data_IF_209781938605
#
_entry.id   IF_209781938605
#
_cell.length_a   1.000
_cell.length_b   1.000
_cell.length_c   1.000
_cell.angle_alpha   90.00
_cell.angle_beta   90.00
_cell.angle_gamma   90.00
#
_symmetry.space_group_name_H-M   'P 1'
#
loop_
_entity.id
_entity.type
_entity.pdbx_description
1 polymer ?
#
# COMPACT_ATOMS: atom_id res chain seq x y z
N UNK A 1 -25.34 3.28 -35.95
CA UNK A 1 -25.70 2.22 -35.21
C UNK A 1 -24.81 2.54 -33.72
N UNK A 2 -25.37 2.70 -32.78
CA UNK A 2 -24.44 2.60 -31.62
C UNK A 2 -23.86 1.65 -31.27
N UNK A 3 -22.52 1.94 -30.42
CA UNK A 3 -21.06 1.17 -29.74
C UNK A 3 -20.61 1.84 -28.81
N UNK A 4 -21.19 1.86 -27.58
CA UNK A 4 -20.32 2.47 -26.27
C UNK A 4 -19.26 2.54 -26.26
N UNK A 5 -18.16 3.30 -25.95
CA UNK A 5 -18.19 4.21 -24.84
C UNK A 5 -18.00 3.67 -23.61
N UNK A 6 -16.87 2.81 -24.08
CA UNK A 6 -15.95 2.00 -22.56
C UNK A 6 -15.09 3.28 -21.97
N UNK A 7 -15.07 4.27 -21.47
CA UNK A 7 -14.38 4.65 -20.57
C UNK A 7 -13.84 4.18 -19.83
N UNK A 8 -12.93 3.43 -19.41
CA UNK A 8 -12.14 2.99 -18.49
C UNK A 8 -12.04 3.98 -17.07
N UNK A 9 -12.95 3.60 -16.39
CA UNK A 9 -13.07 4.36 -15.20
C UNK A 9 -11.56 3.83 -14.49
N UNK A 10 -10.57 4.92 -14.91
CA UNK A 10 -9.32 4.54 -14.43
C UNK A 10 -9.85 5.02 -12.70
N UNK A 11 -10.41 4.64 -11.83
CA UNK A 11 -10.26 4.88 -10.46
C UNK A 11 -9.28 5.80 -10.51
N UNK A 12 -9.41 6.88 -9.95
CA UNK A 12 -8.72 7.68 -8.99
C UNK A 12 -8.34 7.42 -7.90
N UNK A 13 -7.71 6.03 -7.75
CA UNK A 13 -6.64 5.55 -6.79
C UNK A 13 -5.77 7.25 -7.13
N UNK A 14 -5.42 7.77 -6.32
CA UNK A 14 -4.66 9.22 -6.26
C UNK A 14 -3.39 8.03 -5.71
N UNK A 15 -2.11 8.06 -7.08
CA UNK A 15 -1.43 7.53 -7.22
C UNK A 15 -0.12 8.53 -6.44
N UNK A 16 -0.87 8.81 -4.68
CA UNK A 16 -0.27 9.54 -4.05
C UNK A 16 1.14 9.11 -2.59
N UNK A 17 1.60 8.04 -2.88
CA UNK A 17 2.52 7.04 -2.31
C UNK A 17 3.91 6.81 -3.16
N UNK A 18 3.76 7.48 -4.51
CA UNK A 18 5.06 7.33 -5.36
C UNK A 18 7.01 6.93 -4.43
N UNK A 19 6.49 8.12 -3.01
CA UNK A 19 7.76 8.27 -2.47
C UNK A 19 7.53 7.40 -1.04
N UNK A 20 6.71 7.09 -0.89
CA UNK A 20 6.46 5.68 0.19
C UNK A 20 6.51 4.19 -0.43
N UNK A 21 7.94 3.65 -0.58
CA UNK A 21 7.93 2.67 -1.08
C UNK A 21 8.13 1.43 -0.77
N UNK A 22 7.79 0.23 -0.99
CA UNK A 22 7.87 -0.63 0.03
C UNK A 22 10.00 -1.04 -0.10
N UNK A 23 10.81 -1.12 0.84
CA UNK A 23 12.07 -1.42 1.22
C UNK A 23 12.48 -3.18 0.97
N UNK A 24 11.47 -3.67 1.78
CA UNK A 24 11.39 -4.69 2.22
C UNK A 24 10.15 -5.85 2.26
N UNK A 25 10.01 -7.14 2.21
CA UNK A 25 9.03 -8.00 2.77
C UNK A 25 8.94 -9.61 2.02
N UNK A 26 8.61 -10.06 2.50
CA UNK A 26 8.25 -11.54 2.37
C UNK A 26 6.79 -12.20 2.39
N UNK A 27 6.36 -12.51 1.53
CA UNK A 27 5.27 -13.24 1.12
C UNK A 27 5.35 -14.83 1.84
N UNK A 28 4.79 -14.95 2.52
CA UNK A 28 4.35 -16.46 3.39
C UNK A 28 2.76 -16.61 3.32
N UNK A 29 2.83 -17.67 3.39
CA UNK A 29 0.96 -18.41 3.99
C UNK A 29 1.02 -18.71 5.80
N UNK A 30 2.25 -18.14 6.08
CA UNK A 30 1.38 -18.16 7.34
C UNK A 30 1.46 -16.90 8.01
N UNK A 31 2.91 -15.92 7.82
CA UNK A 31 3.26 -15.04 8.48
C UNK A 31 3.49 -13.82 7.74
N UNK A 32 3.15 -13.42 6.48
CA UNK A 32 3.90 -12.41 5.03
C UNK A 32 4.17 -10.75 5.87
N UNK A 33 5.10 -10.05 5.79
CA UNK A 33 5.74 -8.96 6.09
C UNK A 33 5.69 -8.16 4.63
N UNK A 34 6.11 -7.06 5.12
CA UNK A 34 5.90 -6.07 4.40
C UNK A 34 6.80 -4.51 5.23
N UNK A 35 7.99 -3.96 5.08
CA UNK A 35 8.73 -3.08 5.02
C UNK A 35 8.44 -2.08 4.77
N UNK A 36 8.00 -0.47 4.63
CA UNK A 36 7.89 0.65 3.68
C UNK A 36 8.37 2.27 4.38
N UNK A 37 9.07 2.62 3.68
CA UNK A 37 9.80 3.89 4.02
C UNK A 37 9.02 5.16 3.42
N UNK A 38 9.44 5.66 3.79
CA UNK A 38 8.55 7.36 3.37
C UNK A 38 9.56 8.32 3.17
N UNK A 39 10.18 8.17 1.66
CA UNK A 39 11.20 9.02 0.99
C UNK A 39 10.13 10.76 0.41
N UNK A 40 9.35 10.61 1.18
CA UNK A 40 8.58 12.12 0.73
C UNK A 40 9.30 12.99 1.32
N UNK A 41 8.96 14.64 1.36
CA UNK A 41 9.28 15.28 2.04
C UNK A 41 8.63 15.88 2.97
N UNK A 42 7.54 15.34 3.37
CA UNK A 42 6.27 15.33 4.58
C UNK A 42 6.42 14.02 4.93
N UNK A 43 5.46 14.33 6.23
CA UNK A 43 4.86 13.30 7.20
C UNK A 43 3.60 12.88 6.29
N UNK A 44 3.12 11.62 6.18
CA UNK A 44 2.07 10.98 5.76
C UNK A 44 1.48 9.57 6.82
N UNK A 45 0.15 9.92 6.80
CA UNK A 45 -0.27 8.86 7.64
C UNK A 45 -0.56 8.00 6.18
N UNK A 46 -0.68 6.58 6.85
CA UNK A 46 -0.12 5.77 5.45
C UNK A 46 -0.69 4.20 5.99
N UNK A 47 -1.20 3.59 5.52
CA UNK A 47 -1.51 1.71 5.51
C UNK A 47 -0.81 0.86 4.75
N UNK A 48 -0.46 -0.14 5.01
CA UNK A 48 -0.23 -1.30 3.78
C UNK A 48 -1.35 -1.92 3.37
N UNK A 49 -1.77 -1.79 1.89
CA UNK A 49 -2.77 -2.67 1.56
C UNK A 49 -2.50 -4.09 1.27
N UNK A 50 -3.11 -5.32 1.46
CA UNK A 50 -2.82 -6.60 1.74
C UNK A 50 -3.43 -7.10 0.66
N UNK A 51 -3.22 -7.87 -0.04
CA UNK A 51 -3.93 -8.68 -0.93
C UNK A 51 -4.41 -10.14 -0.08
N UNK A 52 -5.24 -10.72 -0.06
CA UNK A 52 -5.84 -11.39 0.62
C UNK A 52 -5.84 -11.97 2.29
N UNK A 53 -5.79 -10.69 2.93
CA UNK A 53 -5.64 -10.37 4.31
C UNK A 53 -5.90 -9.28 4.50
N UNK A 54 -6.04 -8.78 5.58
CA UNK A 54 -6.51 -7.46 6.33
C UNK A 54 -5.85 -6.45 5.74
N UNK A 55 -6.05 -5.26 5.80
CA UNK A 55 -5.17 -4.22 5.52
C UNK A 55 -4.68 -3.25 6.95
N UNK A 56 -3.12 -2.82 6.59
CA UNK A 56 -3.11 -2.55 7.93
C UNK A 56 -3.31 -1.17 8.78
N UNK A 57 -3.69 -1.07 10.26
CA UNK A 57 -4.08 0.06 10.31
C UNK A 57 -3.26 1.44 9.63
N UNK A 58 -3.71 2.39 10.14
CA UNK A 58 -2.98 3.67 9.36
C UNK A 58 -2.54 3.98 10.46
N UNK A 59 -0.92 4.90 10.19
CA UNK A 59 0.16 4.72 10.75
C UNK A 59 0.81 5.98 10.27
N UNK A 60 0.65 6.81 11.41
CA UNK A 60 1.92 8.37 10.81
C UNK A 60 3.12 8.24 10.64
N UNK A 61 3.64 8.44 9.64
CA UNK A 61 5.17 7.89 9.09
C UNK A 61 5.72 8.75 8.13
N UNK A 62 6.43 9.61 9.30
CA UNK A 62 7.97 10.79 9.60
C UNK A 62 8.94 10.03 7.89
N UNK A 63 9.37 11.65 7.69
CA UNK A 63 10.20 11.66 6.54
C UNK A 63 11.45 10.51 6.95
N UNK A 64 11.69 9.73 6.18
CA UNK A 64 12.77 8.27 6.02
C UNK A 64 12.60 7.46 6.91
N UNK A 65 11.11 7.69 7.65
CA UNK A 65 10.60 6.30 8.55
C UNK A 65 10.61 5.46 8.17
N UNK A 66 11.04 4.19 8.87
CA UNK A 66 10.08 2.70 8.16
C UNK A 66 9.60 2.53 8.98
N UNK A 67 8.46 1.61 8.07
CA UNK A 67 6.97 0.97 9.01
C UNK A 67 7.14 -0.49 8.56
N UNK A 68 7.19 -1.62 9.34
CA UNK A 68 7.20 -2.75 9.05
C UNK A 68 5.32 -2.89 9.55
N UNK A 69 4.89 -3.90 8.85
CA UNK A 69 3.85 -4.44 8.62
C UNK A 69 3.53 -6.02 8.41
N UNK A 70 3.01 -6.56 9.44
CA UNK A 70 2.59 -8.18 9.14
C UNK A 70 1.47 -8.59 8.65
N UNK A 71 0.98 -9.42 8.38
CA UNK A 71 -0.59 -9.94 8.03
C UNK A 71 -0.85 -11.00 8.21
N UNK A 72 -2.05 -11.36 8.96
CA UNK A 72 -2.58 -12.70 8.99
C UNK A 72 -4.18 -12.95 8.55
N UNK A 73 -4.39 -14.22 7.84
CA UNK A 73 -4.03 -15.51 7.55
C UNK A 73 -2.33 -14.67 6.38
N UNK A 74 -1.94 -15.94 5.24
CA UNK A 74 -1.13 -15.61 4.28
C UNK A 74 -1.57 -14.55 3.54
N UNK A 75 -0.57 -13.89 2.86
CA UNK A 75 -1.54 -12.55 2.21
C UNK A 75 -0.27 -12.31 1.64
N UNK A 76 -0.46 -11.55 0.23
CA UNK A 76 0.81 -10.64 -0.21
C UNK A 76 0.56 -9.29 -0.80
N UNK A 77 2.21 -8.55 -0.10
CA UNK A 77 1.54 -7.22 -0.20
C UNK A 77 1.52 -6.49 -1.62
N UNK A 78 0.32 -5.28 -1.43
CA UNK A 78 -0.58 -4.66 -2.50
C UNK A 78 0.21 -3.72 -2.95
N UNK A 79 0.41 -2.55 -2.29
CA UNK A 79 0.56 -1.31 -1.91
C UNK A 79 0.86 -0.78 -1.12
N UNK A 80 1.09 0.74 -0.75
CA UNK A 80 0.79 1.57 0.15
C UNK A 80 -0.36 2.40 -0.49
N UNK A 81 -1.21 2.83 0.75
CA UNK A 81 -2.36 3.98 0.74
C UNK A 81 -2.27 5.00 1.66
N UNK A 82 -2.57 6.21 1.20
CA UNK A 82 -2.62 7.26 2.17
C UNK A 82 -4.36 7.20 3.05
N UNK A 83 -3.80 7.27 4.38
CA UNK A 83 -5.32 7.55 5.23
C UNK A 83 -5.52 8.85 4.64
#
# INVERSE_FOLDING_TARGET
MSGAGGAQAQSTNMVMASCVEKIAGKNSLVTPWATVQNNCAFTYDVKVVWNNGPDSSCVELSVREQYTSTSTPGATFDRVAIC
#
